data_IF_969784043368
#
_entry.id   IF_969784043368
#
_cell.length_a   1.000
_cell.length_b   1.000
_cell.length_c   1.000
_cell.angle_alpha   90.00
_cell.angle_beta   90.00
_cell.angle_gamma   90.00
#
_symmetry.space_group_name_H-M   'P 1'
#
loop_
_entity.id
_entity.type
_entity.pdbx_description
1 polymer ?
#
# COMPACT_ATOMS: atom_id res chain seq x y z
N UNK A 1 -13.57 11.20 -3.58
CA UNK A 1 -12.92 11.82 -4.77
C UNK A 1 -12.90 10.98 -5.57
N UNK A 2 -13.76 11.56 -6.84
CA UNK A 2 -13.22 10.69 -7.90
C UNK A 2 -12.22 10.70 -8.78
N UNK A 3 -10.92 9.66 -8.69
CA UNK A 3 -9.74 9.92 -9.27
C UNK A 3 -10.36 10.60 -11.02
N UNK A 4 -10.27 11.74 -11.06
CA UNK A 4 -10.17 12.16 -12.67
C UNK A 4 -9.06 12.18 -13.13
N UNK A 5 -8.96 11.52 -14.51
CA UNK A 5 -8.01 11.44 -15.93
C UNK A 5 -7.26 12.08 -15.42
N UNK A 6 -5.96 11.94 -14.86
CA UNK A 6 -4.63 12.85 -14.84
C UNK A 6 -3.64 11.41 -15.31
N UNK A 7 -4.61 10.97 -16.19
CA UNK A 7 -3.04 10.02 -16.49
C UNK A 7 -2.20 10.52 -16.98
N UNK A 8 -2.36 11.31 -18.05
CA UNK A 8 -1.21 12.20 -18.68
C UNK A 8 -0.22 13.10 -18.23
N UNK A 9 -0.78 13.69 -17.31
CA UNK A 9 0.64 14.03 -16.02
C UNK A 9 1.43 13.11 -15.14
N UNK A 10 0.40 11.83 -14.75
CA UNK A 10 0.75 11.10 -14.43
C UNK A 10 1.88 10.22 -15.17
N UNK A 11 1.71 10.42 -16.51
CA UNK A 11 2.81 9.60 -17.48
C UNK A 11 4.03 10.57 -17.82
N UNK A 12 3.52 11.60 -17.71
CA UNK A 12 4.73 12.71 -17.67
C UNK A 12 5.77 13.10 -17.16
N UNK A 13 5.33 12.67 -15.25
CA UNK A 13 6.12 12.29 -14.64
C UNK A 13 6.80 11.24 -14.31
N UNK A 14 6.62 10.19 -14.68
CA UNK A 14 7.05 8.94 -14.69
C UNK A 14 8.21 9.15 -15.79
N UNK A 15 7.57 9.64 -16.98
CA UNK A 15 8.73 9.45 -17.91
C UNK A 15 9.98 10.78 -17.36
N UNK A 16 9.79 11.58 -16.75
CA UNK A 16 10.50 12.47 -16.16
C UNK A 16 11.63 12.21 -15.58
N UNK A 17 10.89 11.34 -14.33
CA UNK A 17 11.57 10.26 -13.84
C UNK A 17 12.84 9.31 -13.93
N UNK A 18 12.15 8.47 -14.84
CA UNK A 18 12.86 7.84 -15.28
C UNK A 18 13.82 8.47 -16.23
N UNK A 19 13.97 9.27 -17.13
CA UNK A 19 14.96 10.50 -17.39
C UNK A 19 16.16 10.62 -16.43
N UNK A 20 15.77 11.39 -15.09
CA UNK A 20 16.86 12.09 -14.54
C UNK A 20 17.02 10.65 -13.57
N UNK A 21 16.51 9.42 -13.59
CA UNK A 21 16.91 8.23 -12.89
C UNK A 21 18.25 7.87 -13.66
N UNK A 22 18.64 7.43 -14.97
CA UNK A 22 19.03 7.16 -15.80
C UNK A 22 20.00 7.97 -15.61
N UNK A 23 19.90 9.80 -16.45
CA UNK A 23 20.81 10.48 -16.45
C UNK A 23 21.87 10.39 -14.95
N UNK A 24 21.85 10.18 -13.68
CA UNK A 24 22.45 10.00 -12.82
C UNK A 24 23.25 9.04 -12.50
N UNK A 25 22.64 7.44 -13.54
CA UNK A 25 23.25 6.09 -13.73
C UNK A 25 24.19 7.13 -14.51
N UNK A 26 24.36 7.26 -15.68
CA UNK A 26 25.34 7.72 -16.48
C UNK A 26 26.65 8.94 -15.97
N UNK A 27 26.32 9.61 -14.80
CA UNK A 27 26.86 10.49 -13.91
C UNK A 27 27.53 9.74 -13.19
N UNK A 28 27.46 9.39 -12.62
CA UNK A 28 28.22 7.86 -11.68
C UNK A 28 28.83 6.92 -12.34
N UNK A 29 28.73 6.65 -13.62
CA UNK A 29 29.40 5.77 -14.38
C UNK A 29 30.61 6.65 -15.21
N UNK A 30 30.33 7.65 -15.46
CA UNK A 30 31.53 8.78 -16.13
C UNK A 30 32.26 9.43 -15.13
N UNK A 31 32.31 9.36 -13.78
CA UNK A 31 32.57 9.81 -12.85
C UNK A 31 32.56 11.65 -12.99
N UNK A 32 31.08 11.93 -12.91
CA UNK A 32 30.67 13.48 -13.54
C UNK A 32 30.41 14.46 -12.78
N UNK A 33 31.84 15.88 -12.37
CA UNK A 33 31.55 16.52 -11.48
C UNK A 33 30.35 17.05 -11.24
N UNK A 34 29.73 17.10 -11.89
CA UNK A 34 28.34 17.63 -12.08
C UNK A 34 26.95 16.94 -11.36
N UNK A 35 27.81 15.78 -10.55
CA UNK A 35 26.91 14.58 -10.11
C UNK A 35 25.95 15.34 -9.13
N UNK A 36 25.82 16.12 -8.32
CA UNK A 36 25.28 17.21 -7.40
C UNK A 36 23.93 17.53 -8.06
N UNK A 37 24.13 18.50 -9.48
CA UNK A 37 22.97 18.71 -10.64
C UNK A 37 22.72 17.91 -10.54
N UNK A 38 22.50 16.40 -11.39
CA UNK A 38 21.08 15.27 -11.61
C UNK A 38 20.82 15.22 -10.52
N UNK A 39 21.55 15.17 -9.44
CA UNK A 39 20.60 14.62 -8.11
C UNK A 39 19.87 15.94 -7.83
N UNK A 40 19.96 16.55 -7.72
CA UNK A 40 18.89 17.79 -7.85
C UNK A 40 18.26 17.94 -8.89
N UNK A 41 18.34 17.48 -10.08
CA UNK A 41 16.97 17.51 -11.04
C UNK A 41 16.27 15.71 -11.04
N UNK A 42 16.77 14.95 -10.04
CA UNK A 42 16.06 13.72 -9.87
C UNK A 42 15.32 13.89 -8.87
N UNK A 43 15.62 14.49 -7.63
CA UNK A 43 14.86 15.20 -6.33
C UNK A 43 13.41 15.60 -7.06
N UNK A 44 13.81 16.73 -8.14
CA UNK A 44 12.18 18.08 -8.41
C UNK A 44 11.47 16.77 -9.75
N UNK A 45 11.91 15.33 -9.96
CA UNK A 45 11.25 14.82 -10.85
C UNK A 45 10.82 13.59 -9.37
N UNK A 46 11.41 13.44 -8.45
CA UNK A 46 10.75 12.82 -7.71
C UNK A 46 9.28 13.51 -7.08
N UNK A 47 9.72 14.29 -6.42
CA UNK A 47 8.83 15.72 -5.77
C UNK A 47 7.68 16.00 -6.77
N UNK A 48 7.63 15.40 -8.25
CA UNK A 48 6.68 15.89 -9.16
C UNK A 48 5.80 14.60 -9.19
N UNK A 49 6.67 13.39 -9.51
CA UNK A 49 5.74 11.98 -9.84
C UNK A 49 5.14 11.97 -7.92
N UNK A 50 5.40 12.12 -6.86
CA UNK A 50 4.97 11.85 -5.67
C UNK A 50 3.64 12.87 -5.02
N UNK A 51 3.75 13.70 -5.85
CA UNK A 51 2.49 15.06 -6.29
C UNK A 51 1.10 14.35 -6.84
N UNK A 52 2.15 13.30 -7.74
CA UNK A 52 0.39 13.32 -8.55
C UNK A 52 -0.81 12.13 -7.41
N UNK A 53 -1.89 12.23 -7.95
CA UNK A 53 -3.34 12.02 -7.62
C UNK A 53 -3.03 10.62 -6.95
N UNK A 54 -2.26 9.48 -7.37
CA UNK A 54 -2.36 7.97 -7.12
C UNK A 54 -1.29 8.12 -6.26
N UNK A 55 -0.45 8.63 -5.97
CA UNK A 55 0.62 8.85 -4.85
C UNK A 55 0.45 9.45 -4.03
N UNK A 56 -0.29 10.69 -3.85
CA UNK A 56 -0.58 11.06 -2.64
C UNK A 56 -1.63 10.53 -2.25
N UNK A 57 -3.25 9.42 -2.98
CA UNK A 57 -3.83 8.80 -2.21
C UNK A 57 -3.44 7.81 -1.46
N UNK A 58 -2.38 6.68 -2.13
CA UNK A 58 -1.61 6.12 -1.00
C UNK A 58 -0.65 6.56 -0.06
N UNK A 59 -0.27 7.80 0.00
CA UNK A 59 0.25 8.51 0.94
C UNK A 59 -0.69 8.86 2.03
N UNK A 60 -1.28 8.96 2.08
CA UNK A 60 -2.98 9.02 2.96
C UNK A 60 -3.33 7.88 3.19
N UNK A 61 -3.68 7.03 2.41
CA UNK A 61 -4.30 5.60 3.37
C UNK A 61 -3.56 5.05 4.11
N UNK A 62 -2.22 4.81 3.30
CA UNK A 62 -1.29 4.22 4.28
C UNK A 62 -0.40 4.96 5.59
N UNK A 63 -0.97 6.38 5.59
CA UNK A 63 -0.38 7.55 6.66
C UNK A 63 1.35 6.93 6.38
N UNK A 64 1.77 7.47 4.72
CA UNK A 64 3.36 6.99 4.29
C UNK A 64 4.03 8.56 5.05
N UNK A 65 4.72 8.58 5.53
CA UNK A 65 6.23 10.14 5.09
C UNK A 65 6.09 9.67 3.84
N UNK A 66 6.88 11.16 3.76
CA UNK A 66 7.17 11.74 2.48
C UNK A 66 8.44 10.66 2.01
N UNK A 67 9.07 10.65 2.64
CA UNK A 67 10.12 9.63 2.37
C UNK A 67 9.96 7.99 1.95
N UNK A 68 8.73 7.89 2.45
CA UNK A 68 8.38 6.31 2.17
C UNK A 68 7.45 6.27 0.51
N UNK A 69 7.21 7.72 0.67
CA UNK A 69 6.33 7.63 -0.56
C UNK A 69 7.30 7.62 -2.17
N UNK A 70 8.38 8.66 -1.77
CA UNK A 70 9.44 8.73 -2.45
C UNK A 70 10.30 7.54 -2.35
N UNK A 71 10.41 6.43 -2.04
CA UNK A 71 11.21 5.44 -1.97
C UNK A 71 9.96 4.32 -2.59
N UNK A 72 8.27 4.43 -2.55
CA UNK A 72 8.04 3.62 -2.92
C UNK A 72 8.16 4.09 -4.69
N UNK A 73 8.01 5.39 -5.13
CA UNK A 73 8.53 6.20 -6.53
C UNK A 73 9.39 5.77 -7.46
N UNK A 74 10.55 5.27 -6.43
CA UNK A 74 11.82 5.13 -6.66
C UNK A 74 11.52 3.29 -7.01
N UNK A 75 11.28 2.17 -6.72
CA UNK A 75 11.18 1.26 -6.77
C UNK A 75 10.00 1.02 -7.88
N UNK A 76 8.82 1.82 -7.73
CA UNK A 76 8.14 1.61 -8.94
C UNK A 76 8.52 2.22 -10.47
N UNK A 77 9.52 3.09 -10.28
CA UNK A 77 10.12 3.32 -11.94
C UNK A 77 10.98 2.31 -12.18
N UNK A 78 11.47 1.85 -11.55
CA UNK A 78 12.55 0.11 -11.80
C UNK A 78 12.01 -0.67 -11.98
N UNK A 79 10.47 -1.27 -11.62
CA UNK A 79 9.96 -1.76 -12.05
C UNK A 79 9.26 -1.69 -13.23
N UNK A 80 8.83 -0.25 -13.65
CA UNK A 80 7.84 0.03 -15.11
C UNK A 80 8.99 0.30 -16.25
N UNK A 81 10.55 0.73 -15.61
CA UNK A 81 11.26 0.86 -17.10
C UNK A 81 12.56 0.55 -16.29
N UNK A 82 12.84 -0.72 -16.33
CA UNK A 82 14.17 -1.84 -16.04
C UNK A 82 15.43 -1.12 -16.71
N UNK A 83 15.38 -0.63 -18.10
CA UNK A 83 16.38 -0.57 -17.97
C UNK A 83 16.98 1.07 -18.44
N UNK A 84 16.56 1.52 -17.46
CA UNK A 84 16.81 3.16 -16.64
C UNK A 84 18.12 2.65 -15.93
N UNK A 85 18.41 1.20 -15.00
CA UNK A 85 19.49 0.57 -14.92
C UNK A 85 20.31 0.23 -15.64
N UNK A 86 20.30 0.70 -16.79
CA UNK A 86 21.36 -0.01 -17.77
C UNK A 86 22.80 0.74 -17.65
N UNK A 87 22.73 1.97 -16.90
CA UNK A 87 24.57 2.74 -16.87
C UNK A 87 25.02 2.64 -15.01
N UNK A 88 23.91 1.53 -14.60
CA UNK A 88 24.24 0.87 -13.01
C UNK A 88 25.01 0.07 -13.14
N UNK A 89 24.63 -1.05 -14.19
CA UNK A 89 25.70 -2.13 -14.47
C UNK A 89 27.06 -2.05 -14.69
N UNK A 90 27.63 -2.55 -13.82
CA UNK A 90 29.23 -2.39 -13.44
C UNK A 90 29.58 -1.43 -12.39
N UNK A 91 28.89 -0.77 -12.34
CA UNK A 91 29.18 -0.36 -10.72
C UNK A 91 29.05 -0.62 -9.65
N UNK A 92 29.24 -0.45 -8.53
CA UNK A 92 29.53 -0.82 -6.97
C UNK A 92 28.11 -0.46 -6.67
N UNK A 93 27.01 -0.42 -7.71
CA UNK A 93 25.71 0.06 -7.43
C UNK A 93 24.25 -0.94 -8.11
N UNK A 94 25.07 -2.04 -9.09
CA UNK A 94 24.15 -3.08 -9.26
C UNK A 94 25.01 -4.40 -8.59
N UNK A 95 24.85 -4.65 -7.06
CA UNK A 95 25.17 -5.55 -6.22
C UNK A 95 24.88 -7.17 -6.24
N UNK A 96 22.84 -7.06 -6.14
CA UNK A 96 22.41 -8.37 -6.55
C UNK A 96 21.15 -8.04 -7.03
N UNK A 97 20.88 -8.34 -8.12
CA UNK A 97 19.83 -8.49 -9.24
C UNK A 97 19.23 -7.30 -9.82
N UNK A 98 18.36 -7.25 -10.62
CA UNK A 98 17.79 -6.30 -11.87
C UNK A 98 17.38 -5.00 -11.16
N UNK A 99 17.48 -4.89 -9.81
CA UNK A 99 16.87 -3.25 -8.92
C UNK A 99 17.95 -2.96 -8.10
N UNK A 100 18.32 -1.74 -7.99
CA UNK A 100 19.18 -1.00 -6.98
C UNK A 100 18.64 -1.54 -5.68
N UNK A 101 19.95 -1.77 -4.98
CA UNK A 101 19.42 -2.09 -3.48
C UNK A 101 18.99 -0.89 -2.67
N UNK A 102 18.24 -1.50 -1.28
CA UNK A 102 17.48 -0.19 -0.71
C UNK A 102 18.88 0.35 -0.31
N UNK A 103 19.85 0.05 0.33
CA UNK A 103 20.76 1.06 0.72
C UNK A 103 21.18 2.39 -0.72
N UNK A 104 21.21 1.96 -2.34
CA UNK A 104 21.10 2.63 -2.96
C UNK A 104 19.62 4.04 -3.27
N UNK A 105 18.83 2.93 -3.01
CA UNK A 105 17.84 3.79 -3.01
C UNK A 105 17.88 4.67 -1.81
N UNK A 106 17.72 4.55 -0.76
CA UNK A 106 17.70 5.48 0.40
C UNK A 106 18.68 6.61 -0.13
N UNK A 107 20.10 6.55 -0.60
CA UNK A 107 20.79 7.93 -0.81
C UNK A 107 20.23 7.89 -2.60
N UNK A 108 19.43 7.80 -2.92
CA UNK A 108 18.84 8.25 -4.19
C UNK A 108 17.91 9.16 -3.23
N UNK A 109 16.70 8.72 -2.28
CA UNK A 109 15.76 9.26 -1.84
C UNK A 109 15.75 10.33 -1.16
N UNK A 110 16.75 11.20 -0.96
CA UNK A 110 17.09 11.97 0.27
C UNK A 110 18.64 13.21 -0.16
N UNK A 111 18.34 14.30 -0.50
CA UNK A 111 19.77 15.03 -0.30
C UNK A 111 19.36 15.41 1.51
N UNK A 112 20.61 14.81 2.09
CA UNK A 112 21.00 14.19 3.24
C UNK A 112 22.13 13.08 3.48
N UNK A 113 22.08 13.27 4.89
CA UNK A 113 23.34 12.06 5.19
C UNK A 113 22.46 10.65 5.49
N UNK A 114 23.11 9.53 4.30
CA UNK A 114 22.18 8.39 4.44
C UNK A 114 22.23 8.04 6.00
N UNK A 115 23.00 8.24 7.02
CA UNK A 115 23.29 7.59 8.36
C UNK A 115 22.08 8.53 9.13
N UNK A 116 21.79 9.67 8.79
CA UNK A 116 20.14 10.25 9.64
C UNK A 116 18.87 8.80 9.50
N UNK A 117 18.89 8.93 8.01
CA UNK A 117 17.82 7.60 7.76
C UNK A 117 17.88 6.72 7.62
N UNK A 118 19.50 6.01 8.41
CA UNK A 118 19.06 4.38 8.55
C UNK A 118 19.00 4.25 10.37
N UNK A 119 19.14 5.54 11.22
CA UNK A 119 18.42 6.16 12.23
C UNK A 119 17.46 6.18 12.46
N UNK A 120 16.46 6.89 11.71
CA UNK A 120 15.37 6.89 12.11
C UNK A 120 14.19 5.26 11.47
N UNK A 121 15.21 4.56 11.46
CA UNK A 121 14.48 2.94 11.72
C UNK A 121 13.87 2.58 10.38
N UNK A 122 14.46 3.55 9.21
CA UNK A 122 13.07 3.28 7.43
C UNK A 122 13.11 1.75 7.09
N UNK A 123 13.80 1.45 7.80
CA UNK A 123 13.29 -0.63 7.74
C UNK A 123 11.95 -1.68 8.41
N UNK A 124 11.46 -0.30 9.38
CA UNK A 124 10.38 -0.25 10.01
C UNK A 124 9.74 0.53 9.64
N UNK A 125 9.49 1.40 8.55
CA UNK A 125 8.65 1.89 8.09
C UNK A 125 7.19 1.07 8.02
N UNK A 126 5.99 2.51 7.92
CA UNK A 126 4.77 1.97 7.40
C UNK A 126 4.63 1.17 5.88
N UNK A 127 5.45 1.37 5.31
CA UNK A 127 5.51 0.77 3.87
C UNK A 127 6.37 -0.22 4.10
N UNK A 128 6.82 -1.14 5.23
CA UNK A 128 7.20 -2.53 5.10
C UNK A 128 6.00 -3.25 5.95
N UNK A 129 5.71 -2.19 6.98
CA UNK A 129 4.33 -3.01 7.85
C UNK A 129 2.98 -3.08 7.27
N UNK A 130 2.69 -2.20 6.19
CA UNK A 130 1.87 -3.13 5.10
C UNK A 130 1.96 -3.49 4.15
N UNK A 131 3.51 -3.75 4.07
CA UNK A 131 4.07 -4.63 2.73
C UNK A 131 3.94 -4.47 1.41
N UNK A 132 3.93 -2.95 1.54
CA UNK A 132 3.98 -1.99 0.21
C UNK A 132 5.39 -2.30 -0.51
N UNK A 133 6.08 -2.25 0.17
CA UNK A 133 7.45 -2.66 0.33
C UNK A 133 8.00 -4.22 0.41
N UNK A 134 8.28 -5.25 -0.55
CA UNK A 134 8.57 -6.33 0.10
C UNK A 134 10.21 -7.00 0.27
N UNK A 135 10.55 -7.10 0.80
CA UNK A 135 11.86 -7.68 1.03
C UNK A 135 12.06 -8.73 1.64
N UNK A 136 13.10 -9.66 2.02
CA UNK A 136 13.40 -10.84 2.98
C UNK A 136 13.14 -10.75 3.91
N UNK A 137 12.76 -11.39 4.93
CA UNK A 137 12.41 -11.40 6.60
C UNK A 137 13.54 -10.52 7.44
N UNK A 138 15.25 -10.62 6.69
CA UNK A 138 15.76 -9.98 7.56
C UNK A 138 16.16 -8.67 6.94
N UNK A 139 15.27 -7.55 6.31
CA UNK A 139 15.55 -6.56 5.76
C UNK A 139 16.82 -6.12 5.54
N UNK A 140 17.46 -6.20 4.80
CA UNK A 140 19.17 -6.27 4.65
C UNK A 140 18.96 -4.96 3.44
N UNK A 141 19.94 -4.15 4.02
CA UNK A 141 19.72 -3.25 2.99
C UNK A 141 20.68 -3.09 1.89
N UNK A 142 21.67 -4.21 1.58
CA UNK A 142 22.22 -4.64 0.67
C UNK A 142 21.06 -5.34 -0.69
N UNK A 143 20.15 -5.42 0.14
CA UNK A 143 19.45 -6.54 -0.80
C UNK A 143 17.85 -5.16 -2.01
N UNK A 144 17.61 -5.68 -2.94
CA UNK A 144 16.29 -5.12 -3.41
C UNK A 144 14.99 -5.19 -3.13
N UNK A 145 13.96 -4.72 -3.01
CA UNK A 145 12.70 -4.46 -2.57
C UNK A 145 11.94 -4.24 -3.90
N UNK A 146 10.68 -6.01 -3.80
CA UNK A 146 9.65 -5.33 -4.87
C UNK A 146 8.29 -4.90 -4.52
N UNK A 147 7.54 -3.95 -5.24
CA UNK A 147 6.02 -3.54 -4.66
C UNK A 147 5.40 -4.71 -5.03
N UNK A 148 4.30 -4.24 -4.07
CA UNK A 148 3.52 -5.16 -3.55
C UNK A 148 2.43 -5.35 -4.90
N UNK A 149 1.62 -6.32 -5.56
CA UNK A 149 1.23 -6.21 -7.03
C UNK A 149 0.16 -5.54 -7.45
N UNK A 150 -0.83 -5.26 -6.07
CA UNK A 150 -1.78 -4.71 -6.37
C UNK A 150 -1.66 -3.03 -6.23
N UNK A 151 -0.56 -2.58 -5.29
CA UNK A 151 0.08 -0.83 -5.00
C UNK A 151 0.52 -1.02 -6.79
N UNK A 152 1.12 -1.78 -7.24
CA UNK A 152 2.00 -1.60 -8.85
C UNK A 152 0.95 -1.13 -9.84
N UNK A 153 -0.16 -2.21 -9.92
CA UNK A 153 -1.38 -2.00 -10.85
C UNK A 153 -2.15 -0.69 -10.59
N UNK A 154 -2.32 -0.33 -8.95
CA UNK A 154 -2.95 0.73 -8.61
C UNK A 154 -2.09 2.44 -9.04
N UNK A 155 -0.63 2.60 -9.05
CA UNK A 155 0.18 3.49 -9.80
C UNK A 155 0.13 3.22 -10.85
N UNK A 156 0.34 2.36 -11.42
CA UNK A 156 0.17 2.40 -12.96
C UNK A 156 -1.30 2.86 -13.60
N UNK A 157 -2.50 2.04 -13.23
CA UNK A 157 -3.60 2.09 -14.01
C UNK A 157 -4.63 2.93 -13.21
N UNK A 158 -4.49 3.37 -11.96
CA UNK A 158 -5.81 4.17 -10.52
C UNK A 158 -6.53 3.22 -10.70
N UNK A 159 -6.52 1.77 -10.82
CA UNK A 159 -7.25 1.01 -10.33
C UNK A 159 -7.14 -0.47 -10.05
N UNK A 160 -7.63 -1.30 -8.83
CA UNK A 160 -7.38 -2.87 -8.71
C UNK A 160 -8.37 -3.59 -9.28
N UNK A 161 -7.95 -4.66 -9.86
CA UNK A 161 -8.73 -5.94 -9.94
C UNK A 161 -8.33 -6.84 -8.87
N UNK A 162 -8.71 -7.42 -7.97
CA UNK A 162 -8.77 -8.34 -6.90
C UNK A 162 -8.80 -9.85 -7.96
N UNK A 163 -8.40 -10.75 -7.63
CA UNK A 163 -8.12 -11.75 -8.18
C UNK A 163 -9.26 -12.90 -7.30
N UNK A 164 -9.57 -13.30 -8.63
CA UNK A 164 -10.63 -14.84 -8.21
C UNK A 164 -9.98 -15.29 -6.90
N UNK A 165 -8.70 -15.35 -6.60
CA UNK A 165 -7.67 -16.37 -5.18
C UNK A 165 -8.02 -15.36 -4.47
N UNK A 166 -8.15 -14.22 -4.54
CA UNK A 166 -8.09 -13.51 -3.36
C UNK A 166 -8.62 -13.84 -2.15
N UNK A 167 -7.99 -13.39 -0.52
CA UNK A 167 -8.46 -14.28 0.14
C UNK A 167 -9.51 -13.56 0.90
N UNK A 168 -9.50 -12.36 0.33
CA UNK A 168 -11.42 -11.61 1.20
C UNK A 168 -11.75 -11.72 -0.17
N UNK A 169 -13.04 -12.53 -0.07
CA UNK A 169 -14.38 -12.07 -1.44
C UNK A 169 -14.96 -10.97 -1.28
N UNK A 170 -15.41 -10.02 -2.23
CA UNK A 170 -16.52 -9.08 -2.21
C UNK A 170 -17.84 -9.59 -2.37
N UNK A 171 -18.45 -9.37 -1.63
CA UNK A 171 -20.18 -9.90 -1.68
C UNK A 171 -21.10 -9.15 -2.54
N UNK A 172 -22.20 -9.69 -2.70
CA UNK A 172 -22.94 -8.80 -4.16
C UNK A 172 -24.60 -8.43 -4.07
N UNK A 173 -24.67 -8.67 -2.30
CA UNK A 173 -26.34 -8.09 -2.33
C UNK A 173 -26.01 -7.00 -2.59
N UNK A 174 -27.50 -6.93 -2.74
CA UNK A 174 -28.12 -5.21 -2.94
C UNK A 174 -29.80 -4.89 -2.48
N UNK A 175 -30.12 -5.99 -1.36
CA UNK A 175 -31.35 -6.30 -0.82
C UNK A 175 -31.13 -5.24 0.42
N UNK A 176 -31.33 -4.08 0.84
CA UNK A 176 -31.19 -3.83 2.20
C UNK A 176 -32.87 -4.70 3.19
N UNK A 177 -32.78 -4.81 4.16
CA UNK A 177 -33.74 -5.63 4.55
C UNK A 177 -34.34 -4.63 5.67
N UNK A 178 -35.58 -4.38 5.81
CA UNK A 178 -36.53 -2.91 6.06
C UNK A 178 -36.66 -3.02 7.80
N UNK A 179 -36.68 -4.13 7.93
CA UNK A 179 -36.04 -4.81 9.63
C UNK A 179 -35.20 -4.10 10.59
N UNK A 180 -34.18 -3.90 9.50
CA UNK A 180 -32.78 -3.57 10.09
C UNK A 180 -32.63 -2.33 9.56
N UNK A 181 -33.30 -1.39 8.95
CA UNK A 181 -33.24 0.37 8.93
C UNK A 181 -34.84 0.65 9.67
N UNK A 182 -35.24 0.00 9.84
CA UNK A 182 -36.49 0.09 11.11
C UNK A 182 -35.85 0.27 12.35
N UNK A 183 -34.78 -0.72 13.35
CA UNK A 183 -34.10 -0.74 14.38
C UNK A 183 -32.90 -0.35 14.40
N UNK A 184 -32.08 0.34 13.32
CA UNK A 184 -30.65 0.77 13.60
C UNK A 184 -30.77 1.90 13.81
N UNK A 185 -29.78 2.68 14.67
CA UNK A 185 -29.93 3.84 15.38
C UNK A 185 -28.57 4.64 14.47
N UNK A 186 -28.40 5.55 13.80
CA UNK A 186 -27.06 5.30 12.52
C UNK A 186 -26.15 6.21 12.96
N UNK A 187 -26.01 6.80 14.31
CA UNK A 187 -24.59 6.87 14.88
C UNK A 187 -23.55 5.79 15.20
N UNK A 188 -23.11 5.06 14.21
CA UNK A 188 -21.55 4.55 14.02
C UNK A 188 -20.84 5.38 13.81
N UNK A 189 -19.85 5.79 14.29
CA UNK A 189 -18.68 6.93 13.83
C UNK A 189 -17.86 5.51 12.49
N UNK A 190 -17.97 6.04 11.46
CA UNK A 190 -17.31 5.75 10.35
C UNK A 190 -15.99 6.73 9.87
N UNK A 191 -15.43 6.81 10.52
CA UNK A 191 -14.23 8.27 10.46
C UNK A 191 -13.09 7.13 10.40
N UNK A 192 -12.43 6.04 10.92
CA UNK A 192 -11.45 5.34 11.41
C UNK A 192 -11.44 3.95 11.40
N UNK A 193 -11.19 3.14 10.95
CA UNK A 193 -10.77 1.70 10.53
C UNK A 193 -11.14 0.96 12.49
N UNK A 194 -11.95 0.00 12.28
CA UNK A 194 -12.45 -0.72 13.76
C UNK A 194 -12.42 -1.82 13.69
N UNK A 195 -12.71 -2.65 15.03
CA UNK A 195 -12.48 -3.94 14.61
C UNK A 195 -13.48 -4.18 15.82
N UNK A 196 -15.09 -4.67 15.86
CA UNK A 196 -16.18 -5.16 16.62
C UNK A 196 -16.05 -6.90 16.24
N UNK A 197 -16.54 -6.84 18.39
CA UNK A 197 -17.07 -8.55 18.72
C UNK A 197 -18.46 -8.32 18.13
N UNK A 198 -19.65 -9.09 17.65
CA UNK A 198 -20.93 -8.96 17.69
C UNK A 198 -21.50 -10.30 18.56
N UNK A 199 -21.86 -9.63 19.37
CA UNK A 199 -22.58 -10.24 20.56
C UNK A 199 -24.24 -11.79 20.02
N UNK A 200 -23.23 -12.47 19.02
CA UNK A 200 -23.96 -13.68 18.29
C UNK A 200 -23.28 -14.77 18.51
N UNK A 201 -23.57 -15.94 18.73
CA UNK A 201 -22.97 -17.36 18.38
C UNK A 201 -23.81 -17.68 17.21
N UNK A 202 -24.36 -17.54 16.20
CA UNK A 202 -24.73 -17.76 14.91
C UNK A 202 -23.50 -17.14 14.05
N UNK A 203 -22.97 -17.33 13.07
CA UNK A 203 -22.37 -16.87 12.21
C UNK A 203 -22.85 -16.42 10.77
N UNK A 204 -24.24 -16.90 10.74
CA UNK A 204 -25.29 -16.19 9.25
C UNK A 204 -25.35 -14.86 10.23
N UNK A 205 -25.91 -14.77 11.29
CA UNK A 205 -26.26 -13.60 11.44
C UNK A 205 -25.87 -12.68 11.81
N UNK A 206 -24.41 -13.12 12.13
CA UNK A 206 -22.97 -11.87 11.83
C UNK A 206 -22.88 -11.24 10.68
N UNK A 207 -22.61 -11.83 9.52
CA UNK A 207 -22.52 -12.24 8.34
C UNK A 207 -23.57 -11.38 7.40
N UNK A 208 -24.75 -11.57 8.03
CA UNK A 208 -25.98 -10.71 7.66
C UNK A 208 -26.06 -9.28 8.06
N UNK A 209 -26.05 -9.23 9.33
CA UNK A 209 -25.63 -7.95 10.03
C UNK A 209 -24.85 -7.27 9.15
N UNK A 210 -23.60 -7.92 9.00
CA UNK A 210 -22.52 -6.81 8.67
C UNK A 210 -22.83 -6.37 7.36
N UNK A 211 -23.51 -7.10 6.48
CA UNK A 211 -23.79 -6.94 5.16
C UNK A 211 -24.74 -5.78 5.21
N UNK A 212 -25.49 -5.77 5.94
CA UNK A 212 -26.97 -4.59 6.19
C UNK A 212 -26.29 -3.67 6.50
N UNK A 213 -25.14 -3.71 7.26
CA UNK A 213 -24.38 -2.73 8.11
C UNK A 213 -23.58 -1.60 6.51
N UNK A 214 -22.98 -2.64 6.05
CA UNK A 214 -22.62 -2.13 4.89
C UNK A 214 -23.20 -1.78 3.56
N UNK A 215 -24.07 -1.98 3.65
CA UNK A 215 -25.29 -1.66 2.39
C UNK A 215 -25.67 -0.56 2.79
N UNK A 216 -26.70 -0.21 4.38
CA UNK A 216 -26.80 0.93 4.99
C UNK A 216 -26.03 2.33 4.98
N UNK A 217 -24.70 2.36 4.96
CA UNK A 217 -23.50 2.81 4.76
C UNK A 217 -23.41 3.30 3.58
N UNK A 218 -23.31 2.90 2.70
CA UNK A 218 -23.38 2.65 1.12
C UNK A 218 -21.91 2.33 1.06
N UNK A 219 -21.38 1.57 1.66
CA UNK A 219 -20.20 0.34 1.40
C UNK A 219 -20.29 -0.38 0.77
N UNK A 220 -18.55 -1.09 0.55
CA UNK A 220 -18.48 -2.32 -0.25
C UNK A 220 -18.24 -3.36 1.13
N UNK A 221 -18.92 -4.55 0.80
CA UNK A 221 -19.20 -6.02 1.83
C UNK A 221 -18.05 -6.94 1.57
N UNK A 222 -17.57 -7.37 1.96
CA UNK A 222 -16.53 -8.38 2.36
C UNK A 222 -16.06 -9.43 3.24
N UNK A 223 -15.82 -10.43 3.38
CA UNK A 223 -15.75 -11.72 3.83
C UNK A 223 -14.65 -12.31 3.41
N UNK A 224 -14.46 -13.07 4.41
CA UNK A 224 -12.81 -14.25 4.58
C UNK A 224 -13.54 -15.67 4.17
N UNK A 225 -13.08 -16.54 3.58
CA UNK A 225 -13.84 -17.91 3.52
C UNK A 225 -13.34 -18.86 4.63
N UNK A 226 -14.46 -19.16 5.05
CA UNK A 226 -14.05 -20.51 6.23
C UNK A 226 -12.68 -20.99 6.69
N UNK A 227 -12.67 -21.62 5.49
CA UNK A 227 -12.04 -22.85 4.82
C UNK A 227 -10.36 -22.26 5.02
N UNK A 228 -9.88 -21.51 4.81
CA UNK A 228 -8.42 -20.34 5.06
C UNK A 228 -8.16 -19.55 5.81
N UNK A 229 -9.32 -19.16 6.46
CA UNK A 229 -8.88 -18.16 7.41
C UNK A 229 -8.42 -18.59 8.84
N UNK A 230 -8.20 -19.74 9.22
CA UNK A 230 -7.79 -20.32 10.01
C UNK A 230 -6.31 -20.52 10.09
N UNK A 231 -5.71 -20.82 9.21
CA UNK A 231 -3.95 -21.01 8.43
C UNK A 231 -3.53 -19.85 8.50
N UNK A 232 -4.20 -18.91 8.40
CA UNK A 232 -3.74 -17.46 7.87
C UNK A 232 -2.91 -16.51 9.08
N UNK A 233 -1.29 -16.48 8.39
CA UNK A 233 -0.28 -15.65 9.11
C UNK A 233 -1.31 -14.25 9.04
N UNK A 234 -0.50 -13.49 9.86
CA UNK A 234 -0.73 -11.91 10.04
C UNK A 234 -0.52 -11.29 8.98
N UNK A 235 0.76 -11.64 8.18
CA UNK A 235 1.58 -10.71 7.55
C UNK A 235 0.48 -11.68 6.31
N UNK A 236 -0.22 -12.51 5.69
CA UNK A 236 -0.80 -13.11 4.32
C UNK A 236 -2.13 -11.68 4.87
N UNK A 237 -3.10 -11.44 5.69
CA UNK A 237 -3.93 -10.94 6.19
C UNK A 237 -3.84 -9.69 5.80
N UNK A 238 -2.25 -8.82 5.96
CA UNK A 238 -2.51 -7.48 5.78
C UNK A 238 -1.83 -7.42 4.26
N UNK A 239 -0.99 -8.18 3.21
CA UNK A 239 -1.22 -8.37 1.81
C UNK A 239 -2.22 -8.16 1.21
N UNK A 240 -3.15 -9.28 1.61
CA UNK A 240 -4.68 -9.09 1.08
C UNK A 240 -4.95 -7.86 1.62
N UNK A 241 -5.20 -7.00 2.60
CA UNK A 241 -5.94 -5.87 3.05
C UNK A 241 -5.15 -4.52 2.18
N UNK A 242 -3.81 -4.84 1.99
CA UNK A 242 -3.53 -3.92 0.64
C UNK A 242 -4.34 -3.69 -0.57
N UNK A 243 -4.77 -5.02 -1.41
CA UNK A 243 -5.19 -4.86 -2.42
C UNK A 243 -6.75 -4.55 -1.85
N UNK A 244 -7.51 -5.01 -1.13
CA UNK A 244 -8.73 -4.53 -0.57
C UNK A 244 -8.68 -2.81 -0.91
N UNK A 245 -8.17 -1.95 -0.09
CA UNK A 245 -7.85 -0.92 0.36
C UNK A 245 -8.13 0.44 -0.88
N UNK A 246 -6.82 -0.68 -1.89
CA UNK A 246 -6.53 -0.13 -3.29
C UNK A 246 -8.25 -0.30 -4.17
N UNK A 247 -8.80 -1.72 -3.85
CA UNK A 247 -9.73 -1.68 -5.25
C UNK A 247 -11.03 -0.72 -4.32
N UNK A 248 -11.13 -0.62 -3.25
CA UNK A 248 -12.26 -0.02 -2.42
C UNK A 248 -12.59 1.51 -2.75
N UNK A 249 -11.05 1.81 -3.24
CA UNK A 249 -11.36 3.42 -4.05
C UNK A 249 -11.82 4.48 -3.21
N UNK A 250 -11.54 4.54 -2.01
CA UNK A 250 -11.96 5.47 -1.13
C UNK A 250 -13.15 5.30 0.11
N UNK A 251 -14.07 3.88 -0.47
CA UNK A 251 -15.52 3.48 -0.33
C UNK A 251 -14.89 2.97 1.21
N UNK A 252 -15.63 2.89 2.46
CA UNK A 252 -15.31 2.10 3.58
C UNK A 252 -15.92 0.55 2.81
N UNK A 253 -15.30 -0.44 3.86
CA UNK A 253 -15.20 -1.69 3.80
C UNK A 253 -15.37 -2.59 4.97
N UNK A 254 -16.92 -3.45 4.89
CA UNK A 254 -17.04 -4.61 5.72
C UNK A 254 -16.51 -5.58 5.92
N UNK A 255 -15.87 -6.33 6.47
CA UNK A 255 -15.45 -7.27 6.49
C UNK A 255 -15.91 -8.37 7.61
N UNK A 256 -16.45 -9.06 7.10
CA UNK A 256 -17.09 -10.02 8.25
C UNK A 256 -16.24 -11.64 8.21
N UNK A 257 -15.53 -11.69 9.61
CA UNK A 257 -14.78 -12.96 9.84
C UNK A 257 -15.47 -13.71 10.58
N UNK A 258 -15.77 -15.18 9.94
CA UNK A 258 -16.48 -16.05 10.95
C UNK A 258 -15.55 -16.52 12.27
N UNK A 259 -14.68 -16.83 12.06
CA UNK A 259 -13.38 -17.18 12.92
C UNK A 259 -11.80 -16.62 12.22
N UNK A 260 -11.43 -15.85 13.62
CA UNK A 260 -9.92 -15.71 13.40
C UNK A 260 -8.93 -15.93 14.73
N UNK A 261 -8.13 -16.61 14.39
CA UNK A 261 -7.22 -16.76 15.63
C UNK A 261 -7.13 -16.03 16.45
N UNK A 262 -7.26 -16.11 17.97
CA UNK A 262 -7.32 -15.14 19.16
C UNK A 262 -6.03 -14.34 18.94
N UNK A 263 -4.87 -14.91 18.75
CA UNK A 263 -3.47 -14.09 18.28
C UNK A 263 -3.54 -12.86 17.16
N UNK A 264 -3.94 -13.78 16.31
CA UNK A 264 -4.55 -12.83 14.92
C UNK A 264 -5.51 -11.51 15.07
N UNK A 265 -6.45 -12.08 16.02
CA UNK A 265 -7.44 -10.90 16.17
C UNK A 265 -6.72 -9.84 17.19
N UNK A 266 -6.01 -10.12 18.30
CA UNK A 266 -5.28 -9.73 19.55
C UNK A 266 -4.48 -8.62 17.98
N UNK A 267 -3.68 -9.26 17.28
CA UNK A 267 -2.66 -8.55 15.98
C UNK A 267 -3.06 -7.90 15.49
N UNK A 268 -4.05 -7.92 15.13
CA UNK A 268 -5.08 -7.16 14.00
C UNK A 268 -5.50 -6.05 14.79
N UNK A 269 -6.15 -5.82 15.92
CA UNK A 269 -7.15 -5.18 16.76
C UNK A 269 -5.43 -4.09 17.37
N UNK A 270 -4.07 -4.25 17.51
CA UNK A 270 -2.96 -3.81 17.96
C UNK A 270 -2.23 -2.83 16.42
N UNK A 271 -2.86 -3.35 15.43
CA UNK A 271 -2.26 -3.06 14.40
C UNK A 271 -3.50 -1.66 13.95
N UNK A 272 -4.48 -1.64 14.56
CA UNK A 272 -5.25 -0.72 14.15
C UNK A 272 -5.02 0.53 15.08
N UNK A 273 -5.08 -0.14 16.40
CA UNK A 273 -5.21 0.71 17.37
C UNK A 273 -3.92 1.68 17.49
N UNK A 274 -2.50 1.29 17.08
CA UNK A 274 -1.46 1.73 16.48
C UNK A 274 -1.35 2.99 15.11
N UNK A 275 -2.58 2.92 14.95
CA UNK A 275 -2.80 3.98 13.75
C UNK A 275 -2.95 3.40 12.51
N UNK A 276 -2.11 2.18 12.64
CA UNK A 276 -1.63 1.84 10.94
C UNK A 276 -3.53 1.06 10.13
N UNK A 277 -3.53 1.87 9.30
CA UNK A 277 -4.82 2.16 8.55
C UNK A 277 -6.05 2.48 8.98
N UNK A 278 -5.65 3.92 10.51
CA UNK A 278 -7.00 4.04 10.73
C UNK A 278 -8.00 5.33 9.31
N UNK A 279 -6.93 5.56 8.40
CA UNK A 279 -7.44 6.08 7.34
C UNK A 279 -7.85 5.45 5.82
N UNK A 280 -7.65 3.83 6.22
CA UNK A 280 -8.33 2.61 5.29
C UNK A 280 -9.96 2.48 5.25
N UNK A 281 -10.23 2.82 6.74
CA UNK A 281 -11.59 2.51 6.61
C UNK A 281 -12.64 1.23 6.28
N UNK A 282 -11.46 0.73 7.43
CA UNK A 282 -11.86 -1.12 7.30
C UNK A 282 -12.57 -1.47 8.61
N UNK A 283 -13.89 -2.01 8.01
CA UNK A 283 -14.74 -2.25 9.53
C UNK A 283 -14.59 -4.03 9.61
N UNK A 284 -13.89 -4.41 10.81
CA UNK A 284 -13.73 -5.94 10.84
C UNK A 284 -15.00 -6.56 12.00
N UNK A 285 -15.98 -7.25 11.56
CA UNK A 285 -16.64 -7.33 12.60
C UNK A 285 -16.38 -9.37 12.40
N UNK A 286 -16.50 -9.72 14.24
CA UNK A 286 -16.06 -10.72 14.24
C UNK A 286 -17.26 -11.64 15.25
#
# INVERSE_FOLDING_TARGET
MVMRDDSAKQFKAEKQLSLRFFQVGIALANDDDNIQERLSQLDDALNTLVNTPRFKYVEGRFSLTSHETRLIALVYIQTLEPDILMPYIGLSWYEQGPMLSLDKLLFLCQRGSKRELISQDVLCGQVFDWHLLQCSEKKLLTESASLHTELRQFLHTGQVTLSNEHLVKLGSSTVQDEAFTSCFNPKIDLSDSQLFELDTPDPRMAQWYTEQLALLSGADFGYFLDEQAQDLTLSEIVLSLVGLILNANSKCVFIFIEKLHATYACALRKMLECGQGAQTRLYFLL
#
